data_IF_076473458677
#
_entry.id   IF_076473458677
#
_cell.length_a   1.000
_cell.length_b   1.000
_cell.length_c   1.000
_cell.angle_alpha   90.00
_cell.angle_beta   90.00
_cell.angle_gamma   90.00
#
_symmetry.space_group_name_H-M   'P 1'
#
loop_
_entity.id
_entity.type
_entity.pdbx_description
1 polymer ?
#
# COMPACT_ATOMS: atom_id res chain seq x y z
N UNK A 1 16.39 4.46 4.78
CA UNK A 1 15.51 5.10 5.44
C UNK A 1 13.92 4.60 5.87
N UNK A 2 13.17 4.65 6.76
CA UNK A 2 12.12 3.27 6.91
C UNK A 2 11.21 4.17 6.45
N UNK A 3 9.97 3.57 5.76
CA UNK A 3 8.84 4.28 5.10
C UNK A 3 7.72 4.33 6.84
N UNK A 4 7.23 5.33 6.34
CA UNK A 4 5.39 5.11 7.70
C UNK A 4 4.76 4.38 6.78
N UNK A 5 4.48 3.28 7.59
CA UNK A 5 3.52 2.63 7.00
C UNK A 5 2.32 3.26 8.14
N UNK A 6 2.28 3.45 9.48
CA UNK A 6 1.18 4.50 10.07
C UNK A 6 0.60 5.16 8.85
N UNK A 7 0.64 5.53 8.01
CA UNK A 7 -0.35 6.04 7.08
C UNK A 7 -1.33 5.23 6.52
N UNK A 8 -1.37 3.93 6.33
CA UNK A 8 -2.75 2.85 6.03
C UNK A 8 -3.27 2.93 7.46
N UNK A 9 -2.85 3.19 8.67
CA UNK A 9 -3.43 3.12 10.10
C UNK A 9 -4.37 4.18 10.79
N UNK A 10 -4.69 4.78 9.57
CA UNK A 10 -5.51 5.91 10.60
C UNK A 10 -7.06 6.13 10.36
N UNK A 11 -8.02 6.15 11.54
CA UNK A 11 -9.01 6.45 12.39
C UNK A 11 -10.33 5.55 11.63
N UNK A 12 -10.57 4.90 12.67
CA UNK A 12 -12.37 4.67 12.02
C UNK A 12 -12.71 3.10 13.17
N UNK A 13 -11.63 2.14 12.46
CA UNK A 13 -12.11 1.02 13.19
C UNK A 13 -11.02 -0.37 13.34
N UNK A 14 -10.54 -0.78 14.44
CA UNK A 14 -9.58 -1.60 14.70
C UNK A 14 -8.90 -2.87 13.81
N UNK A 15 -9.97 -3.29 12.66
CA UNK A 15 -9.85 -4.36 11.89
C UNK A 15 -9.89 -4.39 10.66
N UNK A 16 -10.29 -2.90 10.04
CA UNK A 16 -10.22 -2.80 8.75
C UNK A 16 -8.61 -2.17 8.03
N UNK A 17 -8.32 -1.01 8.94
CA UNK A 17 -6.78 -0.79 8.54
C UNK A 17 -5.47 -1.76 8.67
N UNK A 18 -5.79 -2.72 9.47
CA UNK A 18 -4.68 -3.64 9.61
C UNK A 18 -4.68 -4.90 8.56
N UNK A 19 -5.99 -5.34 7.86
CA UNK A 19 -6.27 -5.90 7.04
C UNK A 19 -6.31 -5.34 5.33
N UNK A 20 -6.45 -4.24 5.42
CA UNK A 20 -5.76 -3.29 4.27
C UNK A 20 -4.34 -2.96 4.17
N UNK A 21 -3.66 -3.27 4.84
CA UNK A 21 -2.04 -3.33 4.75
C UNK A 21 -1.63 -4.35 4.80
N UNK A 22 -1.97 -5.38 5.73
CA UNK A 22 -1.70 -6.99 4.95
C UNK A 22 -2.33 -6.87 3.18
N UNK A 23 -2.95 -7.00 3.11
CA UNK A 23 -3.46 -7.02 1.51
C UNK A 23 -2.24 -6.49 0.69
N UNK A 24 -1.86 -5.25 0.85
CA UNK A 24 -1.22 -4.09 0.23
C UNK A 24 0.74 -4.94 0.20
N UNK A 25 0.99 -5.21 1.37
CA UNK A 25 2.17 -6.12 1.62
C UNK A 25 1.99 -7.23 1.50
N UNK A 26 1.17 -8.17 1.07
CA UNK A 26 0.70 -9.55 0.59
C UNK A 26 1.14 -9.74 -1.05
N UNK A 27 0.21 -8.70 -1.21
CA UNK A 27 0.26 -7.80 -3.13
C UNK A 27 1.99 -7.62 -3.16
N UNK A 28 2.43 -7.10 -2.70
CA UNK A 28 4.29 -6.77 -3.30
C UNK A 28 4.92 -7.67 -2.87
N UNK A 29 4.71 -8.38 -1.65
CA UNK A 29 5.60 -9.66 -1.47
C UNK A 29 5.78 -10.92 -2.88
N UNK A 30 4.11 -10.69 -3.40
CA UNK A 30 4.18 -11.90 -4.57
C UNK A 30 4.31 -11.21 -5.61
N UNK A 31 4.31 -10.17 -6.54
CA UNK A 31 4.30 -9.88 -7.11
C UNK A 31 5.63 -8.81 -7.61
N UNK A 32 6.36 -8.45 -6.22
CA UNK A 32 7.45 -7.70 -6.77
C UNK A 32 8.33 -7.63 -5.90
N UNK A 33 8.62 -9.07 -5.51
CA UNK A 33 10.08 -9.65 -4.44
C UNK A 33 11.38 -8.98 -4.66
N UNK A 34 11.86 -8.81 -3.83
CA UNK A 34 12.61 -7.84 -3.13
C UNK A 34 13.07 -5.93 -3.71
N UNK A 35 11.73 -6.24 -3.85
CA UNK A 35 11.37 -4.65 -4.35
C UNK A 35 11.23 -3.61 -2.96
N UNK A 36 11.66 -2.94 -2.40
CA UNK A 36 11.70 -1.68 -1.75
C UNK A 36 10.72 -0.29 -1.47
N UNK A 37 9.72 -0.24 -0.80
CA UNK A 37 8.72 0.72 -0.66
C UNK A 37 9.60 1.84 -0.39
N UNK A 38 9.68 2.89 -1.14
CA UNK A 38 10.28 4.19 -1.31
C UNK A 38 9.14 5.11 -0.31
N UNK A 39 7.72 5.16 -0.85
CA UNK A 39 6.87 6.09 -0.28
C UNK A 39 5.63 5.78 -0.46
N UNK A 40 4.39 5.76 0.53
CA UNK A 40 3.37 6.16 0.49
C UNK A 40 2.57 7.37 0.37
N UNK A 41 1.57 7.16 -0.39
CA UNK A 41 0.33 8.43 -0.07
C UNK A 41 -0.76 7.85 -0.55
N UNK A 42 -1.72 8.42 1.06
CA UNK A 42 -3.13 7.95 0.61
C UNK A 42 -3.99 9.59 -0.11
N UNK A 43 -4.33 9.11 -1.06
CA UNK A 43 -5.66 9.80 -1.33
C UNK A 43 -7.17 9.51 -1.38
N UNK A 44 -7.75 10.38 -0.34
CA UNK A 44 -9.32 9.61 -0.25
C UNK A 44 -9.62 8.22 -0.19
N UNK A 45 -9.95 7.64 -1.40
CA UNK A 45 -10.30 6.10 -0.73
C UNK A 45 -8.92 4.94 -1.89
N UNK A 46 -8.22 5.62 -2.01
CA UNK A 46 -6.77 4.91 -2.64
C UNK A 46 -5.67 5.37 -1.96
N UNK A 47 -4.64 4.33 -2.02
CA UNK A 47 -3.39 4.25 -1.33
C UNK A 47 -2.61 3.92 -2.82
N UNK A 48 -1.27 4.85 -2.75
CA UNK A 48 -0.07 4.56 -3.91
C UNK A 48 1.53 4.37 -3.42
N UNK A 49 1.69 3.51 -3.63
CA UNK A 49 2.65 2.68 -3.03
C UNK A 49 4.06 2.84 -3.99
N UNK A 50 4.61 3.64 -4.00
CA UNK A 50 6.16 4.07 -5.00
C UNK A 50 7.23 3.30 -4.32
N UNK A 51 7.57 2.40 -5.67
CA UNK A 51 8.88 1.71 -5.38
C UNK A 51 10.09 2.25 -5.37
N UNK A 52 10.72 2.02 -4.50
CA UNK A 52 12.62 2.17 -5.53
C UNK A 52 12.80 2.45 -6.73
N UNK A 53 12.49 1.15 -7.25
CA UNK A 53 12.31 0.80 -8.62
C UNK A 53 12.06 1.88 -9.71
N UNK A 54 11.53 3.01 -9.02
CA UNK A 54 10.57 4.06 -9.91
C UNK A 54 9.47 3.29 -10.34
N UNK A 55 8.65 2.17 -9.72
CA UNK A 55 7.14 1.84 -9.92
C UNK A 55 6.34 2.27 -9.17
N UNK A 56 5.29 2.75 -9.35
CA UNK A 56 3.73 3.10 -8.40
C UNK A 56 2.87 2.29 -8.84
N UNK A 57 2.23 1.74 -7.46
CA UNK A 57 1.49 0.83 -7.54
C UNK A 57 0.24 1.66 -6.67
N UNK A 58 -1.05 1.35 -7.39
CA UNK A 58 -2.65 1.88 -6.91
C UNK A 58 -3.26 0.88 -6.20
N UNK A 59 -3.50 1.21 -5.14
CA UNK A 59 -4.73 0.19 -4.14
C UNK A 59 -5.85 0.82 -3.91
N UNK A 60 -6.93 0.52 -4.00
CA UNK A 60 -8.35 0.52 -3.56
C UNK A 60 -7.79 0.95 -1.74
N UNK A 61 -9.53 1.69 -1.55
CA UNK A 61 -9.73 1.77 0.05
C UNK A 61 -9.49 0.18 0.90
N UNK A 62 -9.50 -1.06 0.17
CA UNK A 62 -9.67 -1.97 0.62
C UNK A 62 -8.12 -2.71 1.06
N UNK A 63 -7.01 -2.00 -0.06
CA UNK A 63 -5.88 -2.79 -0.05
C UNK A 63 -5.70 -3.66 -1.34
N UNK A 64 -6.39 -3.70 -2.41
CA UNK A 64 -6.95 -4.15 -3.66
C UNK A 64 -6.08 -3.48 -4.64
N UNK A 65 -4.88 -4.19 -5.12
CA UNK A 65 -4.06 -3.52 -6.45
C UNK A 65 -5.46 -3.14 -7.25
N UNK A 66 -5.48 -2.13 -7.73
CA UNK A 66 -6.09 -1.31 -9.07
C UNK A 66 -5.46 -1.34 -10.19
N UNK A 67 -5.85 -2.63 -11.03
CA UNK A 67 -5.35 -2.43 -12.25
C UNK A 67 -5.21 -1.17 -13.23
N UNK A 68 -4.19 -0.52 -13.55
CA UNK A 68 -3.86 0.52 -14.54
C UNK A 68 -3.82 -0.30 -15.61
N UNK A 69 -4.99 -0.51 -16.82
CA UNK A 69 -5.01 -0.79 -18.07
C UNK A 69 -3.88 -0.12 -19.11
#
# INVERSE_FOLDING_TARGET
MMVNWNIINSSGGTQSSQSVRKNIVSFLTRNYPCSVVDAIEKKYNAYKIYLMSGLCLTFDAEGRAVKTG
#
